data_IF_688270223066
#
_entry.id   IF_688270223066
#
_cell.length_a   1.000
_cell.length_b   1.000
_cell.length_c   1.000
_cell.angle_alpha   90.00
_cell.angle_beta   90.00
_cell.angle_gamma   90.00
#
_symmetry.space_group_name_H-M   'P 1'
#
loop_
_entity.id
_entity.type
_entity.pdbx_description
1 polymer ?
#
# COMPACT_ATOMS: atom_id res chain seq x y z
N UNK A 1 20.46 0.47 -23.75
CA UNK A 1 19.19 -0.40 -22.92
C UNK A 1 18.98 0.41 -21.50
N UNK A 2 17.58 0.56 -21.82
CA UNK A 2 17.08 1.49 -20.30
C UNK A 2 15.76 0.33 -20.01
N UNK A 3 15.98 -0.90 -19.70
CA UNK A 3 15.46 -1.77 -19.05
C UNK A 3 15.80 -2.61 -17.62
N UNK A 4 15.84 -1.46 -16.46
CA UNK A 4 16.41 -2.07 -15.45
C UNK A 4 15.83 -1.28 -14.38
N UNK A 5 15.04 -0.75 -14.29
CA UNK A 5 14.45 0.16 -12.70
C UNK A 5 12.93 -0.08 -12.86
N UNK A 6 12.05 -1.25 -13.94
CA UNK A 6 10.83 -1.39 -13.59
C UNK A 6 10.30 -2.41 -12.96
N UNK A 7 11.44 -3.33 -12.13
CA UNK A 7 10.94 -4.91 -11.60
C UNK A 7 10.84 -4.77 -10.40
N UNK A 8 10.68 -3.26 -9.60
CA UNK A 8 10.85 -3.35 -8.15
C UNK A 8 9.71 -3.35 -6.92
N UNK A 9 8.83 -3.52 -7.67
CA UNK A 9 7.78 -3.69 -6.59
C UNK A 9 6.65 -4.03 -7.66
N UNK A 10 6.55 -5.33 -8.44
CA UNK A 10 5.68 -5.87 -9.15
C UNK A 10 4.29 -5.99 -7.96
N UNK A 11 3.31 -5.87 -8.10
CA UNK A 11 1.98 -6.32 -7.12
C UNK A 11 0.79 -6.57 -8.04
N UNK A 12 0.00 -7.30 -7.34
CA UNK A 12 -1.37 -7.84 -8.01
C UNK A 12 -2.60 -6.73 -7.27
N UNK A 13 -2.89 -6.13 -7.90
CA UNK A 13 -3.96 -5.68 -8.00
C UNK A 13 -5.65 -6.49 -7.68
N UNK A 14 -6.20 -6.05 -6.23
CA UNK A 14 -7.68 -6.27 -5.81
C UNK A 14 -8.32 -5.36 -5.61
N UNK A 15 -9.73 -6.34 -5.93
CA UNK A 15 -10.98 -5.07 -5.90
C UNK A 15 -11.78 -5.55 -4.93
N UNK A 16 -11.95 -6.92 -4.43
CA UNK A 16 -12.30 -7.56 -3.43
C UNK A 16 -12.11 -7.85 -2.42
N UNK A 17 -12.38 -8.70 -1.31
CA UNK A 17 -11.47 -9.60 -0.11
C UNK A 17 -11.77 -10.66 -0.69
N UNK A 18 -10.91 -11.42 -1.40
CA UNK A 18 -11.07 -12.70 -1.61
C UNK A 18 -9.06 -13.15 -0.89
N UNK A 19 -8.96 -14.56 -1.17
CA UNK A 19 -7.81 -15.27 -1.12
C UNK A 19 -7.55 -14.89 -2.17
N UNK A 20 -6.21 -14.41 -2.29
CA UNK A 20 -4.87 -14.33 -3.47
C UNK A 20 -4.21 -15.55 -3.14
N UNK A 21 -3.77 -15.57 -4.92
CA UNK A 21 -2.65 -16.41 -4.86
C UNK A 21 -1.99 -15.50 -5.83
N UNK A 22 -0.72 -15.40 -5.75
CA UNK A 22 0.13 -14.51 -6.23
C UNK A 22 0.59 -14.82 -7.80
N UNK A 23 0.30 -14.16 -8.41
CA UNK A 23 0.69 -15.24 -9.97
C UNK A 23 2.57 -14.82 -10.05
N UNK A 24 3.11 -15.84 -10.67
CA UNK A 24 4.31 -16.02 -10.84
C UNK A 24 5.08 -14.62 -11.58
N UNK A 25 5.50 -13.51 -10.66
CA UNK A 25 6.87 -12.02 -11.07
C UNK A 25 5.81 -11.14 -9.81
N UNK A 26 4.60 -11.68 -9.21
CA UNK A 26 4.33 -10.73 -8.35
C UNK A 26 4.59 -10.95 -6.79
N UNK A 27 4.80 -9.96 -6.21
CA UNK A 27 5.61 -10.11 -4.73
C UNK A 27 4.71 -9.52 -3.92
N UNK A 28 3.70 -9.15 -4.20
CA UNK A 28 2.60 -8.26 -2.98
C UNK A 28 1.31 -8.25 -3.71
N UNK A 29 0.24 -8.24 -2.89
CA UNK A 29 -1.03 -7.92 -3.56
C UNK A 29 -1.33 -6.44 -2.76
N UNK A 30 -2.31 -5.89 -3.50
CA UNK A 30 -2.88 -4.52 -3.45
C UNK A 30 -4.38 -4.30 -3.26
N UNK A 31 -5.32 -4.84 -2.38
CA UNK A 31 -6.43 -3.97 -1.99
C UNK A 31 -6.67 -2.74 -2.64
N UNK A 32 -7.03 -2.57 -3.48
CA UNK A 32 -7.37 -1.22 -4.18
C UNK A 32 -8.95 -0.77 -3.58
N UNK A 33 -8.78 0.21 -2.29
CA UNK A 33 -9.94 0.69 -2.08
C UNK A 33 -10.66 2.40 -2.78
N UNK A 34 -11.73 2.23 -2.09
CA UNK A 34 -12.10 3.09 -2.89
C UNK A 34 -11.74 5.20 -1.88
N UNK A 35 -11.21 4.75 -0.95
CA UNK A 35 -10.36 5.87 -0.42
C UNK A 35 -8.61 5.15 -0.56
N UNK A 36 -7.81 6.43 -1.13
CA UNK A 36 -6.61 7.00 -0.54
C UNK A 36 -5.82 7.95 -0.21
N UNK A 37 -4.72 8.10 0.25
CA UNK A 37 -3.95 8.97 0.68
C UNK A 37 -4.00 10.14 -1.14
N UNK A 38 -3.65 11.30 -0.55
CA UNK A 38 -3.50 12.15 -2.40
C UNK A 38 -2.26 11.80 -2.41
N UNK A 39 -1.72 10.92 -3.30
CA UNK A 39 -0.82 10.97 -4.09
C UNK A 39 0.37 11.87 -4.38
N UNK A 40 -0.16 13.19 -4.77
CA UNK A 40 0.61 14.47 -5.00
C UNK A 40 1.31 14.90 -3.79
N UNK A 41 0.49 14.44 -2.08
CA UNK A 41 1.56 14.98 -1.13
C UNK A 41 2.44 13.60 -0.33
N UNK A 42 2.96 12.62 -1.55
CA UNK A 42 3.55 11.76 -1.22
C UNK A 42 5.18 11.96 -1.16
N UNK A 43 4.99 11.68 0.25
CA UNK A 43 6.73 11.98 0.70
C UNK A 43 8.48 11.11 0.75
N UNK A 44 9.19 11.40 -0.02
CA UNK A 44 10.14 10.32 -0.08
C UNK A 44 11.18 10.70 1.11
N UNK A 45 11.43 9.72 1.68
CA UNK A 45 12.64 9.77 2.66
C UNK A 45 13.97 9.24 2.25
N UNK A 46 15.04 9.48 2.82
CA UNK A 46 16.48 9.83 2.36
C UNK A 46 16.86 8.27 1.76
N UNK A 47 16.59 7.13 2.41
CA UNK A 47 16.50 6.13 1.83
C UNK A 47 15.24 5.34 0.47
N UNK A 48 14.76 5.93 -0.10
CA UNK A 48 13.74 6.28 -1.01
C UNK A 48 12.58 5.35 -0.92
N UNK A 49 12.12 5.36 1.04
CA UNK A 49 11.13 4.86 1.13
C UNK A 49 9.96 5.46 1.17
N UNK A 50 8.85 5.66 0.07
CA UNK A 50 7.53 6.56 -0.11
C UNK A 50 6.72 6.93 1.44
N UNK A 51 6.37 7.72 1.28
CA UNK A 51 4.85 7.88 2.79
C UNK A 51 3.98 8.68 1.91
N UNK A 52 2.89 8.03 2.36
CA UNK A 52 1.65 8.45 1.58
C UNK A 52 0.79 9.25 2.92
N UNK A 53 1.18 10.20 3.26
CA UNK A 53 0.83 11.26 3.72
C UNK A 53 -0.23 12.02 3.79
N UNK A 54 -0.83 12.27 2.08
CA UNK A 54 -1.66 12.58 1.60
C UNK A 54 -2.75 13.14 2.34
N UNK A 55 -3.79 13.78 2.04
CA UNK A 55 -5.26 13.91 2.90
C UNK A 55 -6.34 12.69 2.35
N UNK A 56 -7.21 12.14 3.16
CA UNK A 56 -7.59 11.13 2.51
C UNK A 56 -8.63 11.75 0.94
N UNK A 57 -8.92 11.23 -0.15
CA UNK A 57 -9.11 11.49 -1.39
C UNK A 57 -9.90 10.49 -2.02
N UNK A 58 -11.05 10.57 -2.88
CA UNK A 58 -11.87 9.51 -2.99
C UNK A 58 -10.94 8.74 -4.44
N UNK A 59 -11.13 7.68 -4.70
CA UNK A 59 -10.28 6.73 -5.64
C UNK A 59 -11.80 6.42 -6.41
N UNK A 60 -11.77 6.60 -7.72
CA UNK A 60 -12.87 6.48 -8.69
C UNK A 60 -13.18 4.72 -9.29
N UNK A 61 -12.21 3.89 -8.44
CA UNK A 61 -12.79 2.74 -8.82
C UNK A 61 -14.14 1.78 -7.78
N UNK A 62 -14.12 0.99 -8.91
CA UNK A 62 -15.42 0.09 -8.18
C UNK A 62 -14.90 -1.10 -7.12
N UNK A 63 -15.39 -1.16 -6.10
CA UNK A 63 -14.40 -1.95 -5.19
C UNK A 63 -14.95 -2.01 -3.96
N UNK A 64 -15.11 -3.36 -3.02
CA UNK A 64 -15.87 -3.45 -1.86
C UNK A 64 -14.75 -2.87 -1.01
N UNK A 65 -13.57 -2.72 -0.89
CA UNK A 65 -12.49 -2.00 0.36
C UNK A 65 -12.95 -0.72 0.51
N UNK A 66 -13.05 0.05 1.67
CA UNK A 66 -13.28 1.26 1.98
C UNK A 66 -11.53 2.51 1.83
N UNK A 67 -10.89 1.55 2.46
CA UNK A 67 -9.08 1.73 1.84
C UNK A 67 -8.55 1.15 1.53
N UNK A 68 -7.30 1.79 1.47
CA UNK A 68 -6.13 0.42 0.20
C UNK A 68 -5.49 -0.37 1.53
N UNK A 69 -5.59 -1.61 1.21
CA UNK A 69 -4.63 -3.00 1.75
C UNK A 69 -3.49 -3.38 1.14
N UNK A 70 -2.17 -3.56 1.95
CA UNK A 70 -1.23 -3.87 1.15
C UNK A 70 -0.86 -5.06 1.89
N UNK A 71 -1.00 -5.98 1.11
CA UNK A 71 -0.24 -7.82 1.67
C UNK A 71 0.92 -8.39 1.08
N UNK A 72 1.91 -8.67 1.91
CA UNK A 72 3.12 -9.34 1.32
C UNK A 72 3.28 -10.89 1.99
N UNK A 73 3.63 -11.78 1.52
CA UNK A 73 3.84 -13.23 1.97
C UNK A 73 4.94 -13.75 2.66
N UNK A 74 6.00 -13.08 2.49
CA UNK A 74 7.64 -13.44 2.83
C UNK A 74 7.80 -12.42 4.11
N UNK A 75 7.64 -12.74 5.25
CA UNK A 75 8.36 -11.80 6.59
C UNK A 75 9.77 -11.01 5.80
N UNK A 76 10.59 -11.10 5.57
CA UNK A 76 12.05 -10.92 4.97
C UNK A 76 11.84 -9.26 3.82
N UNK A 77 10.34 -9.28 3.24
CA UNK A 77 9.89 -8.22 3.28
C UNK A 77 9.82 -6.70 3.86
N UNK A 78 9.15 -7.24 4.98
CA UNK A 78 9.12 -6.12 6.03
C UNK A 78 10.32 -5.64 6.97
N UNK A 79 10.80 -4.56 7.06
CA UNK A 79 11.29 -3.87 8.16
C UNK A 79 10.84 -2.90 9.14
N UNK A 80 10.35 -3.15 9.94
CA UNK A 80 10.00 -2.35 11.02
C UNK A 80 10.98 -1.64 11.34
N UNK A 81 10.01 -0.18 11.51
CA UNK A 81 11.41 1.23 11.50
C UNK A 81 10.42 1.87 12.89
N UNK A 82 9.09 1.89 13.10
CA UNK A 82 9.30 2.74 14.13
C UNK A 82 8.15 1.95 14.97
N UNK A 83 8.27 2.09 16.44
CA UNK A 83 6.66 1.84 17.10
C UNK A 83 6.24 3.20 17.83
N UNK A 84 4.93 2.97 17.86
CA UNK A 84 3.92 4.18 18.22
C UNK A 84 3.62 3.82 19.46
N UNK A 85 3.64 4.63 20.61
CA UNK A 85 2.80 4.78 21.88
C UNK A 85 1.69 5.81 21.42
N UNK A 86 0.28 5.55 21.57
CA UNK A 86 -0.96 6.54 21.23
C UNK A 86 -1.89 6.25 22.35
N UNK A 87 -2.13 7.34 22.35
CA UNK A 87 -3.52 7.72 23.26
C UNK A 87 -4.96 8.02 22.09
N UNK A 88 -5.76 6.66 22.77
CA UNK A 88 -6.69 6.89 21.80
C UNK A 88 -7.65 8.06 22.51
N UNK A 89 -8.51 9.11 22.28
CA UNK A 89 -9.28 10.20 23.24
C UNK A 89 -10.60 9.43 22.40
N UNK A 90 -11.41 8.61 23.21
CA UNK A 90 -13.44 8.49 22.29
C UNK A 90 -14.16 9.47 23.12
N UNK A 91 -14.87 9.47 22.30
CA UNK A 91 -15.97 10.02 23.08
C UNK A 91 -17.43 9.36 22.91
N UNK A 92 -17.25 8.18 22.72
CA UNK A 92 -18.30 7.37 22.77
C UNK A 92 -18.32 6.52 23.27
#
# INVERSE_FOLDING_TARGET
>A
MLKKKHDMFCRQECYRATDVKLPANMHSAWGVGGTQPDPAHNRLLDDGTIVPLGKPVQNKVATTLLYNEFIVYDVAQVNVKYLLQMKFNHKY
#
